data_IF_507316527749
#
_entry.id   IF_507316527749
#
_cell.length_a   1.000
_cell.length_b   1.000
_cell.length_c   1.000
_cell.angle_alpha   90.00
_cell.angle_beta   90.00
_cell.angle_gamma   90.00
#
_symmetry.space_group_name_H-M   'P 1'
#
loop_
_entity.id
_entity.type
_entity.pdbx_description
1 polymer ?
#
# COMPACT_ATOMS: atom_id res chain seq x y z
N UNK A 1 -10.52 1.42 18.81
CA UNK A 1 -9.73 2.14 18.71
C UNK A 1 -9.18 2.68 17.47
N UNK A 2 -9.21 3.90 17.08
CA UNK A 2 -8.77 4.66 15.88
C UNK A 2 -7.41 4.27 15.31
N UNK A 3 -6.92 3.35 14.28
CA UNK A 3 -6.02 3.23 13.19
C UNK A 3 -4.92 4.51 12.75
N UNK A 4 -4.20 4.84 13.36
CA UNK A 4 -3.35 5.77 12.77
C UNK A 4 -2.84 5.44 11.57
N UNK A 5 -2.84 6.65 10.45
CA UNK A 5 -2.12 6.46 8.74
C UNK A 5 -1.13 7.21 8.98
N UNK A 6 0.05 6.78 9.16
CA UNK A 6 1.77 7.29 9.31
C UNK A 6 1.42 8.24 8.10
N UNK A 7 1.18 7.90 6.73
CA UNK A 7 1.67 8.17 5.54
C UNK A 7 0.64 8.37 4.76
N UNK A 8 0.57 9.08 4.00
CA UNK A 8 -0.68 9.90 2.78
C UNK A 8 0.35 10.63 1.60
N UNK A 9 -0.36 10.21 0.96
CA UNK A 9 -0.57 10.77 -0.80
C UNK A 9 -1.09 11.05 -1.39
N UNK A 10 -1.25 12.57 -1.81
CA UNK A 10 -2.32 13.16 -2.65
C UNK A 10 -2.24 12.96 -3.99
N UNK A 11 -3.03 12.77 -5.08
CA UNK A 11 -3.27 12.85 -6.56
C UNK A 11 -4.49 13.17 -7.02
N UNK A 12 -4.42 14.32 -7.33
CA UNK A 12 -5.54 14.92 -8.34
C UNK A 12 -6.96 14.58 -7.46
N UNK A 13 -6.89 15.15 -5.79
CA UNK A 13 -8.40 14.99 -5.49
C UNK A 13 -7.77 13.45 -4.78
N UNK A 14 -7.36 12.56 -5.65
CA UNK A 14 -7.17 10.90 -4.95
C UNK A 14 -5.93 10.59 -3.54
N UNK A 15 -6.97 10.62 -2.39
CA UNK A 15 -5.66 10.64 -1.28
C UNK A 15 -5.68 8.64 -0.92
N UNK A 16 -4.13 8.26 -0.28
CA UNK A 16 -3.77 7.08 -0.71
C UNK A 16 -3.50 7.60 1.08
N UNK A 17 -3.77 6.63 1.85
CA UNK A 17 -3.17 6.57 3.46
C UNK A 17 -2.65 5.25 3.42
N UNK A 18 -1.67 5.11 4.10
CA UNK A 18 -0.91 3.78 4.91
C UNK A 18 -0.92 4.02 6.48
N UNK A 19 -0.92 2.40 6.90
CA UNK A 19 -0.67 2.43 8.10
C UNK A 19 -0.15 0.93 8.20
N UNK A 20 0.75 1.00 8.93
CA UNK A 20 1.73 0.08 8.32
C UNK A 20 1.97 -0.57 10.02
N UNK A 21 2.35 -1.99 10.43
CA UNK A 21 2.57 -2.68 11.62
C UNK A 21 3.55 -3.97 10.84
N UNK A 22 4.50 -4.04 12.18
CA UNK A 22 5.70 -5.25 12.20
C UNK A 22 4.72 -6.49 12.58
N UNK A 23 4.85 -7.50 12.62
CA UNK A 23 3.94 -8.53 12.97
C UNK A 23 4.67 -9.51 13.59
N UNK A 24 5.00 -9.62 14.39
CA UNK A 24 6.08 -10.67 15.37
C UNK A 24 5.55 -11.82 15.54
N UNK A 25 3.94 -11.97 15.94
CA UNK A 25 3.76 -13.28 15.62
C UNK A 25 3.51 -14.01 14.46
N UNK A 26 3.51 -13.75 13.17
CA UNK A 26 3.70 -13.59 12.05
C UNK A 26 4.95 -14.04 11.30
N UNK A 27 6.14 -13.50 12.23
CA UNK A 27 7.37 -13.32 11.44
C UNK A 27 8.00 -14.59 12.24
N UNK A 28 9.19 -15.08 11.79
CA UNK A 28 10.53 -16.18 12.39
C UNK A 28 11.83 -15.71 11.61
N UNK A 29 11.88 -14.19 12.90
CA UNK A 29 13.26 -13.98 12.81
C UNK A 29 14.51 -14.72 12.81
N UNK A 30 14.40 -15.57 13.46
CA UNK A 30 15.58 -16.86 14.00
C UNK A 30 15.65 -17.85 12.34
N UNK A 31 14.97 -17.52 11.58
CA UNK A 31 14.98 -17.91 10.03
C UNK A 31 15.50 -16.70 9.22
N UNK A 32 15.09 -15.78 9.47
CA UNK A 32 15.53 -14.73 8.20
C UNK A 32 14.02 -14.34 7.93
N UNK A 33 12.93 -14.82 8.59
CA UNK A 33 11.66 -14.01 7.79
C UNK A 33 10.95 -12.56 9.23
N UNK A 34 10.70 -11.90 8.39
CA UNK A 34 10.35 -10.91 9.14
C UNK A 34 8.59 -10.36 7.98
N UNK A 35 7.76 -10.11 8.89
CA UNK A 35 6.13 -9.78 8.08
C UNK A 35 5.98 -8.71 8.49
N UNK A 36 5.22 -7.73 8.01
CA UNK A 36 4.70 -6.67 8.09
C UNK A 36 3.20 -6.78 7.29
N UNK A 37 2.44 -5.70 8.36
CA UNK A 37 0.62 -5.78 7.57
C UNK A 37 0.65 -4.59 7.53
N UNK A 38 -0.61 -3.88 6.12
CA UNK A 38 -0.27 -2.52 6.16
C UNK A 38 -1.92 -2.59 5.60
N UNK A 39 -2.62 -1.57 6.27
CA UNK A 39 -3.90 -0.94 6.43
C UNK A 39 -3.74 -0.05 5.32
N UNK A 40 -4.52 0.28 4.06
CA UNK A 40 -4.59 1.07 2.79
C UNK A 40 -6.13 1.92 2.93
N UNK A 41 -5.98 3.26 2.89
CA UNK A 41 -7.69 3.56 2.60
C UNK A 41 -7.11 4.89 1.37
N UNK A 42 -8.29 4.58 0.35
CA UNK A 42 -8.21 5.45 -0.99
C UNK A 42 -9.35 5.81 -0.61
N UNK A 43 -9.25 7.45 -0.82
CA UNK A 43 -10.76 8.59 -0.74
C UNK A 43 -10.46 9.16 -1.89
N UNK A 44 -11.73 9.05 -2.13
CA UNK A 44 -12.12 9.86 -3.76
C UNK A 44 -12.31 11.40 -3.26
N UNK A 45 -11.53 12.18 -3.24
CA UNK A 45 -11.98 14.13 -3.04
C UNK A 45 -12.37 14.44 -4.42
N UNK A 46 -11.76 14.08 -5.34
CA UNK A 46 -12.30 15.09 -7.24
C UNK A 46 -14.06 14.72 -6.92
N UNK A 47 -14.12 15.28 -8.27
CA UNK A 47 -15.67 15.40 -8.23
C UNK A 47 -16.11 14.50 -9.35
N UNK A 48 -15.46 13.54 -9.72
CA UNK A 48 -15.81 12.54 -10.42
C UNK A 48 -15.72 10.79 -10.16
N UNK A 49 -16.22 9.98 -10.60
CA UNK A 49 -15.85 8.86 -10.52
C UNK A 49 -14.58 7.76 -11.05
N UNK A 50 -14.04 7.45 -10.13
CA UNK A 50 -12.44 7.05 -10.37
C UNK A 50 -12.84 5.05 -9.78
N UNK A 51 -12.35 4.34 -10.83
CA UNK A 51 -12.35 2.78 -10.76
C UNK A 51 -10.76 2.31 -10.38
N UNK A 52 -10.34 1.66 -9.36
CA UNK A 52 -8.93 1.32 -9.37
C UNK A 52 -9.05 -0.17 -10.73
N UNK A 53 -8.09 -0.08 -10.99
CA UNK A 53 -7.74 -1.02 -12.20
C UNK A 53 -6.53 -2.04 -11.82
N UNK A 54 -5.33 -1.63 -11.60
CA UNK A 54 -4.21 -2.43 -11.25
C UNK A 54 -3.46 -1.39 -9.80
N UNK A 55 -2.35 -2.62 -9.32
CA UNK A 55 -1.45 -1.87 -8.66
C UNK A 55 0.17 -2.11 -9.08
N UNK A 56 0.89 -1.47 -8.39
CA UNK A 56 2.29 -1.52 -8.83
C UNK A 56 2.85 -1.45 -7.73
N UNK A 57 3.54 -2.04 -7.52
CA UNK A 57 4.16 -2.11 -5.91
C UNK A 57 6.32 -2.60 -6.10
N UNK A 58 6.99 -1.18 -5.65
CA UNK A 58 8.45 -1.55 -5.51
C UNK A 58 8.39 -1.77 -4.24
N UNK A 59 9.18 -3.11 -4.08
CA UNK A 59 9.60 -3.15 -2.81
C UNK A 59 10.97 -3.10 -2.72
N UNK A 60 11.88 -2.93 -1.77
CA UNK A 60 13.13 -2.71 -1.49
C UNK A 60 13.67 -3.26 -0.39
N UNK A 61 14.32 -4.19 -0.07
CA UNK A 61 14.70 -5.36 0.99
C UNK A 61 15.42 -3.87 1.56
N UNK A 62 16.48 -4.81 2.82
CA UNK A 62 17.24 -3.98 4.10
C UNK A 62 18.61 -4.28 2.98
N UNK A 63 18.94 -4.88 1.81
CA UNK A 63 20.06 -5.41 1.11
C UNK A 63 19.95 -4.26 0.03
N UNK A 64 19.00 -3.41 -0.47
CA UNK A 64 18.73 -2.61 -1.60
C UNK A 64 18.11 -3.47 -2.88
N UNK A 65 18.09 -4.84 -2.78
CA UNK A 65 17.00 -5.66 -3.52
C UNK A 65 16.16 -5.00 -3.95
N UNK A 66 15.79 -5.00 -5.03
CA UNK A 66 14.16 -4.57 -5.43
C UNK A 66 13.73 -5.63 -6.26
N UNK A 67 12.07 -5.49 -5.85
CA UNK A 67 11.03 -6.31 -6.54
C UNK A 67 9.61 -6.00 -6.83
N UNK A 68 9.54 -5.82 -8.15
CA UNK A 68 8.20 -5.34 -8.48
C UNK A 68 7.12 -6.03 -8.34
N UNK A 69 6.14 -5.83 -8.19
CA UNK A 69 4.65 -6.72 -8.22
C UNK A 69 3.77 -5.98 -9.00
N UNK A 70 3.03 -6.33 -10.19
CA UNK A 70 2.11 -6.43 -10.41
C UNK A 70 0.77 -6.88 -10.33
N UNK A 71 -0.52 -6.33 -10.57
CA UNK A 71 -1.70 -7.03 -10.04
C UNK A 71 -2.82 -6.22 -11.25
N UNK A 72 -4.16 -6.93 -11.23
CA UNK A 72 -5.42 -6.10 -11.25
C UNK A 72 -5.86 -6.01 -9.63
N UNK A 73 -6.30 -4.79 -9.51
CA UNK A 73 -7.10 -4.84 -8.02
C UNK A 73 -6.09 -4.72 -6.95
N UNK A 74 -6.83 -4.68 -5.81
CA UNK A 74 -6.86 -4.87 -4.56
C UNK A 74 -7.42 -6.25 -4.04
N UNK A 75 -6.77 -6.63 -3.65
CA UNK A 75 -7.29 -7.82 -2.93
C UNK A 75 -8.58 -8.65 -3.60
N UNK A 76 -8.64 -8.71 -5.03
CA UNK A 76 -9.23 -9.37 -5.77
C UNK A 76 -10.91 -8.22 -5.83
N UNK A 77 -10.43 -7.08 -5.55
CA UNK A 77 -11.68 -5.99 -5.78
C UNK A 77 -10.95 -4.80 -6.88
N UNK A 78 -11.56 -3.87 -7.78
CA UNK A 78 -11.38 -3.28 -8.64
C UNK A 78 -12.37 -2.36 -8.02
N UNK A 79 -12.42 -1.82 -7.25
CA UNK A 79 -13.28 -0.89 -6.53
C UNK A 79 -13.73 0.15 -6.94
N UNK A 80 -15.10 0.87 -7.76
CA UNK A 80 -15.98 1.82 -8.29
C UNK A 80 -15.69 3.05 -6.98
N UNK A 81 -15.02 4.34 -7.15
CA UNK A 81 -15.20 5.08 -5.94
C UNK A 81 -16.05 6.53 -6.66
N UNK A 82 -17.10 6.99 -6.00
CA UNK A 82 -17.96 8.08 -6.44
C UNK A 82 -17.11 9.10 -5.49
N UNK A 83 -17.82 10.26 -6.18
CA UNK A 83 -17.13 11.54 -5.54
C UNK A 83 -17.10 11.13 -3.66
N UNK A 84 -16.50 11.45 -3.00
CA UNK A 84 -16.64 11.38 -1.46
C UNK A 84 -16.40 9.99 -1.11
N UNK A 85 -16.42 8.88 -1.73
CA UNK A 85 -16.58 7.17 -1.09
C UNK A 85 -15.23 6.83 -0.91
N UNK A 86 -14.76 6.31 0.05
CA UNK A 86 -13.71 5.46 0.11
C UNK A 86 -13.62 3.77 -0.04
N UNK A 87 -12.22 3.57 -0.06
CA UNK A 87 -11.90 1.83 0.09
C UNK A 87 -10.61 1.48 0.76
N UNK A 88 -10.51 0.67 1.98
CA UNK A 88 -10.62 0.13 2.78
C UNK A 88 -9.87 -1.22 2.11
N UNK A 89 -8.69 -1.78 2.31
CA UNK A 89 -8.05 -3.00 2.42
C UNK A 89 -7.16 -3.55 3.07
N UNK A 90 -6.18 -4.10 3.16
CA UNK A 90 -5.35 -4.59 4.44
C UNK A 90 -4.26 -6.05 3.60
N UNK A 91 -3.64 -6.22 3.52
CA UNK A 91 -2.56 -6.84 2.88
C UNK A 91 -1.60 -6.62 3.55
N UNK A 92 -0.58 -7.97 3.06
CA UNK A 92 1.17 -8.41 4.40
C UNK A 92 2.21 -7.97 3.13
N UNK A 93 3.40 -7.94 3.73
CA UNK A 93 4.24 -7.83 3.10
C UNK A 93 5.88 -8.32 3.70
N UNK A 94 5.72 -10.05 3.20
CA UNK A 94 7.21 -10.21 4.26
C UNK A 94 8.73 -10.14 3.45
N UNK A 95 9.59 -10.36 4.28
CA UNK A 95 11.41 -9.74 3.93
C UNK A 95 11.94 -10.42 4.34
N UNK A 96 12.83 -11.04 3.84
CA UNK A 96 14.27 -11.37 4.40
C UNK A 96 15.15 -10.77 4.87
N UNK A 97 14.93 -9.32 5.28
CA UNK A 97 15.92 -8.42 5.74
C UNK A 97 15.08 -7.97 7.25
N UNK A 98 15.07 -7.52 8.33
CA UNK A 98 14.45 -6.51 8.98
C UNK A 98 14.27 -5.18 9.28
N UNK A 99 14.57 -5.01 7.84
CA UNK A 99 13.89 -3.53 7.42
C UNK A 99 14.07 -3.57 6.01
N UNK A 100 13.43 -2.43 4.99
CA UNK A 100 12.84 -2.05 3.52
C UNK A 100 12.24 -1.09 3.39
N UNK A 101 11.27 -1.44 2.41
CA UNK A 101 10.56 -0.34 1.77
C UNK A 101 9.43 -0.59 1.26
N UNK A 102 8.43 0.26 1.20
CA UNK A 102 7.46 -0.12 -0.37
C UNK A 102 7.41 1.47 -1.18
N UNK A 103 6.78 1.24 -1.92
CA UNK A 103 6.35 2.34 -2.81
C UNK A 103 5.66 1.88 -3.83
N UNK A 104 4.82 2.95 -4.69
CA UNK A 104 4.17 2.63 -5.78
C UNK A 104 2.98 3.78 -6.50
N UNK A 105 2.22 2.67 -7.14
CA UNK A 105 0.59 3.44 -7.86
C UNK A 105 0.19 2.38 -7.78
N UNK A 106 -1.50 3.05 -7.98
CA UNK A 106 -2.14 2.63 -9.01
C UNK A 106 -2.50 3.41 -9.93
N UNK A 107 -3.18 2.42 -11.02
CA UNK A 107 -3.72 2.92 -12.20
C UNK A 107 -5.06 2.92 -11.93
N UNK A 108 -5.76 4.03 -12.05
CA UNK A 108 -7.56 4.54 -11.77
C UNK A 108 -7.93 4.85 -13.66
N UNK A 109 -9.24 4.37 -13.87
CA UNK A 109 -10.15 4.52 -14.98
C UNK A 109 -10.86 5.69 -14.63
N UNK A 110 -11.07 6.77 -15.37
CA UNK A 110 -11.45 8.15 -15.05
C UNK A 110 -13.07 8.31 -15.54
N UNK A 111 -13.69 8.98 -15.24
CA UNK A 111 -15.22 8.90 -16.12
C UNK A 111 -15.13 8.96 -17.78
N UNK A 112 -14.01 9.79 -17.79
CA UNK A 112 -14.12 9.99 -19.54
C UNK A 112 -12.79 8.66 -20.10
N UNK A 113 -12.70 8.00 -19.80
CA UNK A 113 -12.20 6.39 -20.49
C UNK A 113 -10.15 7.07 -20.02
N UNK A 114 -10.00 7.72 -19.26
CA UNK A 114 -8.82 7.94 -19.33
C UNK A 114 -8.21 7.47 -18.24
N UNK A 115 -6.54 6.93 -18.13
CA UNK A 115 -6.03 6.47 -16.83
C UNK A 115 -5.53 7.72 -16.54
N UNK A 116 -5.43 7.72 -14.75
CA UNK A 116 -5.06 8.31 -13.79
C UNK A 116 -4.04 7.45 -13.33
N UNK A 117 -2.65 7.60 -12.88
CA UNK A 117 -1.77 7.30 -11.90
C UNK A 117 -1.62 7.71 -10.68
N UNK A 118 -2.33 7.07 -9.65
CA UNK A 118 -2.35 7.86 -8.36
C UNK A 118 -1.07 7.30 -7.62
N UNK A 119 -0.18 7.96 -6.43
CA UNK A 119 1.02 8.03 -5.72
C UNK A 119 0.24 6.88 -5.03
N UNK A 120 0.69 6.07 -4.16
CA UNK A 120 1.17 5.43 -3.03
C UNK A 120 1.91 5.82 -2.25
N UNK A 121 1.88 6.70 -1.49
CA UNK A 121 3.01 7.09 -0.27
C UNK A 121 4.15 6.13 -0.06
N UNK A 122 5.49 6.69 -0.28
CA UNK A 122 6.70 5.86 0.39
C UNK A 122 6.30 5.40 1.44
N UNK A 123 6.68 4.26 1.91
CA UNK A 123 6.58 4.13 3.63
C UNK A 123 7.77 3.06 3.79
N UNK A 124 7.90 2.75 5.31
CA UNK A 124 9.44 2.03 5.64
C UNK A 124 8.72 0.95 6.23
N UNK A 125 9.51 -0.41 6.24
CA UNK A 125 9.11 -1.28 6.91
C UNK A 125 10.40 -1.42 8.05
N UNK A 126 9.93 -1.58 9.33
CA UNK A 126 10.91 -1.68 10.51
C UNK A 126 10.45 -2.69 11.45
N UNK A 127 11.22 -3.52 11.31
CA UNK A 127 11.41 -4.41 12.60
C UNK A 127 11.51 -3.57 13.99
N UNK A 128 11.12 -3.66 15.12
CA UNK A 128 11.60 -3.09 16.26
C UNK A 128 13.35 -3.38 16.61
N UNK A 129 14.40 -2.90 17.24
CA UNK A 129 15.56 -3.58 17.48
C UNK A 129 15.43 -4.66 18.33
N UNK A 130 14.45 -4.78 18.82
CA UNK A 130 14.50 -5.74 20.24
C UNK A 130 13.83 -7.16 19.31
N UNK A 131 13.54 -6.97 17.99
CA UNK A 131 12.65 -8.29 17.92
C UNK A 131 13.30 -9.29 17.39
N UNK A 132 14.87 -9.56 17.67
CA UNK A 132 15.71 -10.30 17.79
C UNK A 132 15.65 -11.64 19.33
#
# INVERSE_FOLDING_TARGET
MKELFQHAAITEGITVRVAVSFLPDQSQVEVGKWFWVYHIRIENGADEAVQLLTRHWRITDGRGIINYVEGEGVVGEQPLLLPGQSHDYVSGCPLSTPHGSMAGHYTFLRSDDSLLEVAIPFFPLAAPATAG
#
